data_IF_372114390179
#
_entry.id   IF_372114390179
#
_cell.length_a   1.000
_cell.length_b   1.000
_cell.length_c   1.000
_cell.angle_alpha   90.00
_cell.angle_beta   90.00
_cell.angle_gamma   90.00
#
_symmetry.space_group_name_H-M   'P 1'
#
loop_
_entity.id
_entity.type
_entity.pdbx_description
1 polymer ?
#
# COMPACT_ATOMS: atom_id res chain seq x y z
N UNK A 1 21.14 40.15 17.10
CA UNK A 1 21.52 39.52 16.11
C UNK A 1 21.42 38.03 16.52
N UNK A 2 21.67 37.65 17.56
CA UNK A 2 21.84 36.37 17.80
C UNK A 2 20.14 35.63 18.56
N UNK A 3 18.72 36.42 18.86
CA UNK A 3 17.88 35.88 19.04
C UNK A 3 16.96 35.31 17.56
N UNK A 4 17.63 36.45 16.20
CA UNK A 4 16.91 36.24 15.11
C UNK A 4 16.97 34.17 14.64
N UNK A 5 18.36 33.81 15.21
CA UNK A 5 18.64 32.86 14.38
C UNK A 5 18.47 31.48 15.09
N UNK A 6 18.04 31.37 16.02
CA UNK A 6 17.20 30.62 17.04
C UNK A 6 16.05 30.55 16.69
N UNK A 7 15.05 31.76 16.44
CA UNK A 7 13.55 31.85 16.05
C UNK A 7 13.72 31.15 14.29
N UNK A 8 14.83 31.36 13.76
CA UNK A 8 14.61 30.49 12.21
C UNK A 8 14.53 29.36 12.00
N UNK A 9 15.89 28.59 13.31
CA UNK A 9 16.34 27.41 13.15
C UNK A 9 14.78 26.57 13.79
N UNK A 10 14.21 26.70 14.99
CA UNK A 10 12.97 26.12 15.32
C UNK A 10 11.91 26.53 14.17
N UNK A 11 11.45 27.23 13.72
CA UNK A 11 10.85 27.13 12.78
C UNK A 11 11.23 25.96 11.20
N UNK A 12 12.42 25.98 10.89
CA UNK A 12 12.54 25.35 10.11
C UNK A 12 12.38 23.61 10.72
N UNK A 13 12.82 23.73 11.72
CA UNK A 13 12.44 22.20 12.69
C UNK A 13 10.74 21.84 12.73
N UNK A 14 10.50 22.85 12.70
CA UNK A 14 8.98 22.41 12.96
C UNK A 14 8.44 22.43 11.29
N UNK A 15 8.82 22.83 10.55
CA UNK A 15 7.91 22.87 9.01
C UNK A 15 8.68 21.10 8.33
N UNK A 16 9.80 20.88 8.56
CA UNK A 16 10.50 19.57 8.40
C UNK A 16 9.93 18.41 9.00
N UNK A 17 9.37 18.43 10.51
CA UNK A 17 8.15 17.47 11.17
C UNK A 17 7.14 16.96 10.95
N UNK A 18 6.55 18.12 10.27
CA UNK A 18 5.37 18.52 9.98
C UNK A 18 5.35 18.04 8.43
N UNK A 19 6.33 18.26 7.36
CA UNK A 19 6.20 17.64 6.12
C UNK A 19 6.67 16.01 6.71
N UNK A 20 7.22 15.42 7.58
CA UNK A 20 7.51 13.76 7.64
C UNK A 20 6.26 13.21 8.04
N UNK A 21 5.57 14.01 8.89
CA UNK A 21 4.34 13.36 9.37
C UNK A 21 3.24 13.38 7.92
N UNK A 22 3.06 14.25 7.63
CA UNK A 22 2.57 14.37 6.28
C UNK A 22 2.85 13.02 5.48
N UNK A 23 4.10 13.13 5.15
CA UNK A 23 4.93 11.85 4.09
C UNK A 23 4.38 10.52 4.77
N UNK A 24 4.50 10.78 5.71
CA UNK A 24 4.23 9.13 6.69
C UNK A 24 2.74 8.62 6.53
N UNK A 25 1.97 9.80 6.80
CA UNK A 25 0.23 9.40 6.61
C UNK A 25 -0.55 8.70 5.44
N UNK A 26 0.53 9.57 4.37
CA UNK A 26 0.18 9.31 2.91
C UNK A 26 0.49 7.52 2.50
N UNK A 27 2.12 7.50 3.51
CA UNK A 27 2.55 5.72 2.89
C UNK A 27 1.51 4.74 3.52
N UNK A 28 0.79 5.51 4.81
CA UNK A 28 -0.01 4.29 5.60
C UNK A 28 -1.61 4.39 5.01
N UNK A 29 -1.77 5.51 4.77
CA UNK A 29 -3.43 5.39 3.78
C UNK A 29 -3.23 4.52 2.90
N UNK A 30 -1.71 4.65 1.95
CA UNK A 30 -1.68 4.05 0.64
C UNK A 30 -1.29 2.58 0.76
N UNK A 31 -0.63 1.55 1.93
CA UNK A 31 -0.39 0.74 2.62
C UNK A 31 -1.99 -0.13 2.53
N UNK A 32 -2.51 0.76 3.44
CA UNK A 32 -4.07 0.33 3.92
C UNK A 32 -5.21 0.15 2.74
N UNK A 33 -5.13 1.10 1.94
CA UNK A 33 -5.95 0.64 0.50
C UNK A 33 -5.23 -0.55 -0.53
N UNK A 34 -4.00 -0.53 -0.40
CA UNK A 34 -3.49 -1.84 -0.60
C UNK A 34 -3.85 -2.84 -0.50
N UNK A 35 -3.98 -3.14 0.93
CA UNK A 35 -4.28 -4.46 1.41
C UNK A 35 -5.67 -4.78 1.35
N UNK A 36 -6.28 -3.82 1.69
CA UNK A 36 -8.00 -3.56 1.17
C UNK A 36 -8.77 -3.92 -0.13
N UNK A 37 -7.88 -3.34 -0.90
CA UNK A 37 -7.82 -3.72 -2.51
C UNK A 37 -7.49 -5.68 -2.55
N UNK A 38 -6.51 -6.18 -2.26
CA UNK A 38 -6.06 -7.24 -1.90
C UNK A 38 -6.95 -8.21 -1.19
N UNK A 39 -7.03 -8.11 -0.42
CA UNK A 39 -8.23 -8.63 0.52
C UNK A 39 -9.48 -9.15 0.18
N UNK A 40 -10.30 -8.05 -0.97
CA UNK A 40 -11.64 -8.11 -1.19
C UNK A 40 -11.23 -8.99 -2.90
N UNK A 41 -10.31 -8.69 -3.32
CA UNK A 41 -9.87 -9.70 -4.26
C UNK A 41 -9.42 -11.13 -4.29
N UNK A 42 -8.34 -11.41 -2.78
CA UNK A 42 -8.44 -12.72 -2.48
C UNK A 42 -9.67 -13.36 -2.20
N UNK A 43 -11.22 -12.90 -1.54
CA UNK A 43 -12.31 -12.86 -1.93
C UNK A 43 -12.85 -13.74 -2.69
N UNK A 44 -12.97 -13.01 -3.63
CA UNK A 44 -13.44 -13.08 -4.96
C UNK A 44 -12.77 -14.16 -5.76
N UNK A 45 -11.70 -14.42 -5.67
CA UNK A 45 -10.39 -15.69 -6.47
C UNK A 45 -11.17 -16.42 -5.47
N UNK A 46 -11.51 -16.92 -4.05
CA UNK A 46 -11.51 -17.77 -3.29
C UNK A 46 -12.79 -18.23 -3.39
N UNK A 47 -14.19 -17.43 -3.90
CA UNK A 47 -14.99 -17.52 -4.13
C UNK A 47 -14.94 -18.31 -5.70
N UNK A 48 -14.43 -17.88 -6.86
CA UNK A 48 -13.98 -18.59 -8.42
C UNK A 48 -13.50 -20.30 -8.37
N UNK A 49 -12.15 -19.59 -7.12
CA UNK A 49 -11.87 -20.92 -6.81
C UNK A 49 -13.02 -22.24 -6.65
N UNK A 50 -13.71 -22.19 -5.78
CA UNK A 50 -14.67 -23.08 -5.54
C UNK A 50 -15.92 -23.26 -5.75
N UNK A 51 -15.60 -22.57 -7.03
CA UNK A 51 -17.07 -22.66 -8.38
C UNK A 51 -16.18 -23.35 -9.22
N UNK A 52 -15.04 -24.05 -9.32
CA UNK A 52 -14.16 -24.41 -10.19
C UNK A 52 -13.49 -23.03 -11.61
N UNK A 53 -14.03 -21.53 -11.37
CA UNK A 53 -13.48 -21.08 -12.53
C UNK A 53 -12.46 -20.09 -12.29
N UNK A 54 -11.82 -19.19 -13.51
CA UNK A 54 -10.71 -19.16 -13.51
C UNK A 54 -10.53 -17.85 -12.79
N UNK A 55 -9.74 -17.37 -11.99
CA UNK A 55 -9.65 -15.65 -11.12
C UNK A 55 -10.04 -15.06 -12.45
N UNK A 56 -10.29 -13.61 -11.84
CA UNK A 56 -9.90 -12.41 -13.04
C UNK A 56 -8.72 -11.83 -12.65
N UNK A 57 -8.72 -10.96 -14.15
CA UNK A 57 -7.33 -9.98 -13.93
C UNK A 57 -7.50 -9.45 -13.44
N UNK A 58 -5.91 -9.07 -12.50
CA UNK A 58 -5.78 -8.11 -11.83
C UNK A 58 -5.72 -6.76 -12.25
N UNK A 59 -5.43 -6.56 -12.93
CA UNK A 59 -5.61 -4.83 -14.06
C UNK A 59 -6.36 -3.65 -13.82
N UNK A 60 -7.94 -4.80 -12.76
CA UNK A 60 -9.07 -4.13 -12.47
C UNK A 60 -8.76 -3.49 -11.45
N UNK A 61 -7.73 -4.30 -10.58
CA UNK A 61 -7.92 -3.63 -9.32
C UNK A 61 -7.01 -2.38 -8.61
N UNK A 62 -8.20 -1.36 -8.20
CA UNK A 62 -6.63 -0.14 -8.22
C UNK A 62 -6.32 -0.38 -6.71
N UNK A 63 -5.19 -0.40 -7.43
CA UNK A 63 -3.94 -0.25 -6.33
C UNK A 63 -2.95 0.98 -6.37
N UNK A 64 -2.12 1.78 -4.97
CA UNK A 64 -1.68 2.94 -5.47
C UNK A 64 -0.23 2.61 -6.14
N UNK A 65 0.73 3.53 -6.07
CA UNK A 65 1.69 3.10 -6.89
C UNK A 65 2.59 2.37 -6.29
N UNK A 66 3.52 1.29 -7.07
CA UNK A 66 4.32 0.42 -7.10
C UNK A 66 3.55 -1.01 -6.07
N UNK A 67 2.13 -1.17 -5.72
CA UNK A 67 1.22 -1.81 -5.43
C UNK A 67 1.56 -2.89 -6.61
N UNK A 68 1.12 -4.37 -6.88
CA UNK A 68 0.89 -5.28 -7.77
C UNK A 68 0.19 -6.15 -6.74
N UNK A 69 -0.54 -7.09 -7.54
CA UNK A 69 -1.26 -8.32 -7.09
C UNK A 69 -0.90 -9.35 -8.51
N UNK A 70 -0.08 -10.29 -7.33
CA UNK A 70 -0.18 -11.61 -8.83
C UNK A 70 -0.99 -12.76 -8.71
N UNK A 71 -1.25 -13.46 -9.16
CA UNK A 71 -2.07 -14.74 -9.04
C UNK A 71 -0.96 -15.63 -9.82
N UNK A 72 -0.55 -17.00 -9.40
CA UNK A 72 0.23 -18.15 -9.69
C UNK A 72 -0.84 -19.41 -9.27
N UNK A 73 -1.38 -19.96 -10.20
CA UNK A 73 -1.95 -21.13 -9.76
C UNK A 73 -2.82 -20.79 -8.50
N UNK A 74 -2.95 -21.28 -7.21
CA UNK A 74 -3.98 -21.19 -5.82
C UNK A 74 -2.99 -20.21 -4.90
N UNK A 75 -2.13 -19.54 -5.65
CA UNK A 75 -1.13 -18.23 -4.87
C UNK A 75 -1.50 -17.01 -5.46
N UNK A 76 -2.12 -16.48 -4.46
CA UNK A 76 -2.58 -14.56 -4.65
C UNK A 76 -1.75 -14.15 -3.35
N UNK A 77 -0.53 -13.20 -3.93
CA UNK A 77 -0.17 -12.44 -3.42
C UNK A 77 0.10 -11.02 -3.89
N UNK A 78 0.20 -9.77 -2.45
CA UNK A 78 0.50 -8.41 -2.92
C UNK A 78 1.74 -8.19 -2.86
N UNK A 79 2.56 -7.33 -3.71
CA UNK A 79 3.31 -6.86 -3.65
C UNK A 79 3.86 -5.54 -3.76
N UNK A 80 4.56 -5.18 -2.96
CA UNK A 80 5.51 -3.62 -2.96
C UNK A 80 6.41 -3.42 -3.74
N UNK A 81 7.04 -2.66 -4.69
CA UNK A 81 8.40 -2.76 -5.06
C UNK A 81 8.58 -3.96 -5.20
N UNK A 82 8.80 -4.87 -5.94
CA UNK A 82 8.72 -6.68 -6.52
C UNK A 82 9.38 -7.10 -4.93
N UNK A 83 9.22 -6.57 -3.45
CA UNK A 83 8.92 -7.20 -2.66
C UNK A 83 7.52 -7.27 -2.05
N UNK A 84 6.75 -8.65 -1.70
CA UNK A 84 6.09 -9.81 -1.15
C UNK A 84 5.52 -8.68 0.12
N UNK A 85 4.60 -8.56 0.41
CA UNK A 85 3.87 -7.77 1.58
C UNK A 85 3.18 -8.66 1.69
N UNK A 86 1.47 -9.49 0.99
CA UNK A 86 1.07 -10.54 1.69
C UNK A 86 1.11 -11.55 0.60
N UNK A 87 0.96 -12.57 0.83
CA UNK A 87 0.51 -13.78 0.24
C UNK A 87 -0.59 -14.74 0.91
N UNK A 88 -1.21 -15.00 0.16
CA UNK A 88 -2.76 -16.30 0.49
C UNK A 88 -2.23 -17.37 -0.52
N UNK A 89 -2.51 -18.18 -0.06
CA UNK A 89 -2.51 -20.13 -0.77
C UNK A 89 -3.88 -20.26 -0.10
N UNK A 90 -4.75 -21.10 -1.26
CA UNK A 90 -6.12 -21.71 -1.31
C UNK A 90 -5.56 -22.96 -1.46
#
# INVERSE_FOLDING_TARGET
MKGSIIMMVIGALIVVMMAVLLTQSISDVQETQAIASYTLYLHEVRQLWLAGQTPPSTDRVPLPKGYKIQVKGSKVALYYNNKVVKNNTF
#
